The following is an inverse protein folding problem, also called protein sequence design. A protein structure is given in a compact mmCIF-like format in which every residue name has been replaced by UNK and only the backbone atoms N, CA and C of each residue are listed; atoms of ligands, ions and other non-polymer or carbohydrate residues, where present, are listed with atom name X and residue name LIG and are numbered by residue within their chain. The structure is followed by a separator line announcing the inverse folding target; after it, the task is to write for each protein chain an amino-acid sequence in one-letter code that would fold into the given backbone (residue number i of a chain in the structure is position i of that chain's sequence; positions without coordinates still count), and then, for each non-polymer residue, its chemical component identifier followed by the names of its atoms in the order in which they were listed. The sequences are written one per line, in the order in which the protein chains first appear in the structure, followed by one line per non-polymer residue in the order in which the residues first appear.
data_IF_305042035305
#
_entry.id   IF_305042035305
#
_cell.length_a   1.000
_cell.length_b   1.000
_cell.length_c   1.000
_cell.angle_alpha   90.00
_cell.angle_beta   90.00
_cell.angle_gamma   90.00
#
_symmetry.space_group_name_H-M   'P 1'
#
loop_
_entity.id
_entity.type
_entity.pdbx_description
1 polymer ?
#
# COMPACT_ATOMS: atom_id res chain seq x y z
N UNK A 1 10.76 10.57 41.52
CA UNK A 1 11.62 9.60 41.77
C UNK A 1 11.13 8.94 43.23
N UNK A 2 10.59 8.02 43.00
CA UNK A 2 10.42 7.07 44.22
C UNK A 2 11.62 6.78 44.91
N UNK A 3 11.41 7.25 46.29
CA UNK A 3 12.68 7.63 47.31
C UNK A 3 13.05 6.00 48.00
N UNK A 4 12.97 4.94 47.14
CA UNK A 4 13.13 4.06 47.70
C UNK A 4 14.32 3.00 47.52
N UNK A 5 15.13 2.67 48.51
CA UNK A 5 16.05 1.36 48.33
C UNK A 5 16.13 0.67 47.22
N UNK A 6 17.34 0.57 46.54
CA UNK A 6 17.53 -0.83 45.25
C UNK A 6 17.10 -1.62 45.92
N UNK A 7 17.81 -2.05 46.83
CA UNK A 7 17.78 -3.08 48.12
C UNK A 7 16.10 -3.36 48.36
N UNK A 8 15.84 -2.50 48.70
CA UNK A 8 13.76 -2.76 49.44
C UNK A 8 13.27 -3.25 48.21
N UNK A 9 13.56 -2.23 47.19
CA UNK A 9 12.67 -2.60 45.94
C UNK A 9 12.85 -4.09 45.08
N UNK A 10 14.08 -4.68 45.18
CA UNK A 10 14.60 -6.19 44.55
C UNK A 10 13.72 -7.16 45.35
N UNK A 11 13.92 -6.76 46.83
CA UNK A 11 13.38 -7.32 48.00
C UNK A 11 11.39 -7.74 47.71
N UNK A 12 10.78 -6.10 47.37
CA UNK A 12 9.33 -6.80 47.42
C UNK A 12 8.92 -7.18 46.34
N UNK A 13 9.96 -7.07 45.08
CA UNK A 13 9.40 -7.53 44.07
C UNK A 13 10.11 -9.16 43.73
N UNK A 14 10.78 -9.67 44.72
CA UNK A 14 11.00 -10.67 44.75
C UNK A 14 12.40 -11.35 43.69
N UNK A 15 13.24 -10.25 43.10
CA UNK A 15 14.16 -10.38 42.51
C UNK A 15 15.55 -10.29 42.69
N UNK A 16 16.33 -10.81 41.96
CA UNK A 16 17.62 -10.40 42.41
C UNK A 16 18.37 -9.53 42.11
N UNK A 17 19.05 -8.71 42.39
CA UNK A 17 20.03 -7.52 42.62
C UNK A 17 20.46 -7.39 41.46
N UNK A 18 21.44 -8.79 41.08
CA UNK A 18 22.40 -8.77 40.31
C UNK A 18 21.64 -8.25 39.39
N UNK A 19 20.12 -8.76 38.65
CA UNK A 19 19.65 -9.16 37.55
C UNK A 19 18.84 -8.04 37.52
N UNK A 20 18.57 -7.29 38.52
CA UNK A 20 18.60 -5.27 38.43
C UNK A 20 19.41 -4.78 37.90
N UNK A 21 20.61 -5.06 38.18
CA UNK A 21 21.96 -4.40 37.46
C UNK A 21 22.26 -4.62 36.26
N UNK A 22 21.82 -5.97 35.82
CA UNK A 22 21.93 -6.30 34.75
C UNK A 22 21.62 -5.84 33.50
N UNK A 23 22.21 -4.97 33.11
CA UNK A 23 21.99 -3.83 31.39
C UNK A 23 21.97 -5.00 30.36
N UNK A 24 20.57 -4.79 29.38
CA UNK A 24 20.64 -5.51 28.82
C UNK A 24 21.46 -5.46 28.00
N UNK A 25 21.69 -6.36 27.18
CA UNK A 25 22.67 -6.61 25.79
C UNK A 25 22.39 -5.48 24.75
N UNK A 26 20.92 -5.18 25.10
CA UNK A 26 20.75 -4.10 23.79
C UNK A 26 21.03 -2.66 24.16
N UNK A 27 21.71 -2.03 25.43
CA UNK A 27 21.93 -1.18 25.75
C UNK A 27 23.85 -1.06 26.23
N UNK A 28 24.34 -1.82 25.79
CA UNK A 28 26.26 -1.99 25.88
C UNK A 28 26.21 -1.38 24.75
N UNK A 29 27.47 -0.81 24.37
CA UNK A 29 28.06 -0.70 22.83
C UNK A 29 28.75 -1.39 22.28
N UNK A 30 28.81 -3.15 22.77
CA UNK A 30 28.94 -4.66 22.22
C UNK A 30 27.81 -5.03 21.68
N UNK A 31 26.34 -4.53 21.67
CA UNK A 31 25.26 -5.14 20.97
C UNK A 31 25.64 -5.59 19.52
N UNK A 32 25.71 -6.70 19.13
CA UNK A 32 25.78 -6.79 17.52
C UNK A 32 24.96 -6.62 17.03
N UNK A 33 23.69 -6.55 17.72
CA UNK A 33 22.23 -5.68 16.67
C UNK A 33 21.81 -4.65 16.60
N UNK A 34 22.66 -3.58 17.03
CA UNK A 34 22.83 -2.45 17.22
C UNK A 34 22.60 -1.55 15.73
N UNK A 35 23.37 -2.10 14.82
CA UNK A 35 23.06 -1.36 13.13
C UNK A 35 21.54 -1.91 13.05
N UNK A 36 21.22 -3.08 13.24
CA UNK A 36 19.94 -3.32 12.64
C UNK A 36 18.78 -3.04 13.26
N UNK A 37 18.70 -2.38 14.69
CA UNK A 37 17.72 -1.93 15.80
C UNK A 37 18.28 -0.31 14.99
N UNK A 38 18.99 0.58 14.86
CA UNK A 38 18.81 1.56 13.95
C UNK A 38 18.21 1.51 12.38
N UNK A 39 18.72 0.62 11.55
CA UNK A 39 17.89 0.29 10.67
C UNK A 39 16.73 0.05 10.40
N UNK A 40 15.70 -0.80 11.60
CA UNK A 40 14.50 -0.89 12.08
C UNK A 40 13.95 0.08 12.38
N UNK A 41 14.92 0.92 13.44
CA UNK A 41 14.14 2.67 13.85
C UNK A 41 14.11 3.69 12.56
N UNK A 42 14.54 3.49 11.74
CA UNK A 42 14.14 4.47 10.66
C UNK A 42 13.52 4.09 9.75
N UNK A 43 13.73 2.80 8.96
CA UNK A 43 12.68 1.94 8.48
C UNK A 43 11.13 1.96 9.23
N UNK A 44 10.80 1.81 10.34
CA UNK A 44 9.26 2.28 10.86
C UNK A 44 9.06 3.77 11.18
N UNK A 45 9.98 5.04 11.27
CA UNK A 45 9.88 6.47 10.85
C UNK A 45 9.24 6.65 9.51
N UNK A 46 10.18 5.94 8.58
CA UNK A 46 9.63 6.04 6.88
C UNK A 46 8.35 5.66 6.50
N UNK A 47 8.00 3.91 7.58
CA UNK A 47 6.66 3.30 7.10
C UNK A 47 5.88 3.15 8.40
N UNK A 48 5.44 4.42 9.06
CA UNK A 48 4.95 4.00 10.09
C UNK A 48 3.61 3.14 9.83
N UNK A 49 3.01 2.53 8.82
CA UNK A 49 1.82 1.25 8.47
C UNK A 49 2.48 -0.43 8.16
N UNK A 50 3.87 -0.11 8.25
CA UNK A 50 4.17 -1.14 7.68
C UNK A 50 4.93 -2.23 9.25
N UNK A 51 4.70 -3.37 9.08
CA UNK A 51 4.87 -4.12 10.13
C UNK A 51 6.15 -4.93 10.21
N UNK A 52 7.18 -5.71 10.85
CA UNK A 52 7.81 -6.40 10.71
C UNK A 52 8.02 -7.62 10.30
N UNK A 53 6.93 -7.71 9.31
CA UNK A 53 7.23 -8.73 7.66
C UNK A 53 7.85 -8.34 6.68
N UNK A 54 7.13 -6.96 6.48
CA UNK A 54 8.10 -6.06 5.31
C UNK A 54 8.97 -5.46 6.04
N UNK A 55 9.43 -4.97 6.98
CA UNK A 55 11.20 -4.97 7.27
C UNK A 55 11.60 -5.65 7.03
N UNK A 56 11.07 -7.50 7.34
CA UNK A 56 12.28 -8.56 6.83
C UNK A 56 12.27 -8.16 5.63
N UNK A 57 11.63 -8.14 4.78
CA UNK A 57 11.74 -8.35 3.20
C UNK A 57 12.09 -7.24 2.48
N UNK A 58 12.62 -6.45 3.48
CA UNK A 58 13.19 -5.06 2.73
C UNK A 58 14.43 -5.05 3.21
N UNK A 59 14.89 -5.36 4.72
CA UNK A 59 16.29 -6.04 5.19
C UNK A 59 16.87 -6.68 3.99
N UNK A 60 16.08 -7.61 3.98
CA UNK A 60 16.77 -9.00 2.86
C UNK A 60 17.37 -8.47 1.79
N UNK A 61 16.58 -7.75 1.18
CA UNK A 61 16.44 -6.86 -0.11
C UNK A 61 18.48 -6.05 0.13
N UNK A 62 18.35 -5.31 1.30
CA UNK A 62 19.22 -4.58 1.48
C UNK A 62 20.69 -5.32 1.78
N UNK A 63 20.61 -6.32 1.45
CA UNK A 63 21.82 -7.57 1.65
C UNK A 63 21.31 -8.24 3.20
N UNK A 64 21.07 -7.57 4.33
CA UNK A 64 20.97 -8.20 5.56
C UNK A 64 20.77 -10.08 5.52
N UNK A 65 21.55 -10.02 6.53
CA UNK A 65 21.33 -12.06 6.60
C UNK A 65 20.94 -12.24 7.77
N UNK A 66 19.57 -11.76 7.36
CA UNK A 66 18.67 -12.48 9.39
C UNK A 66 17.62 -13.11 9.00
N UNK A 67 17.42 -13.68 9.93
CA UNK A 67 15.76 -14.72 10.19
C UNK A 67 14.64 -13.75 10.81
N UNK A 68 13.56 -14.14 10.03
CA UNK A 68 12.57 -13.16 10.51
C UNK A 68 11.99 -12.93 11.84
N UNK A 69 12.40 -14.17 12.81
CA UNK A 69 12.63 -14.35 13.97
C UNK A 69 12.85 -13.34 15.04
N UNK A 70 14.27 -13.45 14.09
CA UNK A 70 15.12 -12.23 14.80
C UNK A 70 14.60 -10.58 14.56
N UNK A 71 14.29 -10.18 13.33
CA UNK A 71 13.37 -8.91 12.90
C UNK A 71 11.97 -8.67 13.93
N UNK A 72 11.37 -10.23 13.97
CA UNK A 72 10.51 -10.22 15.11
C UNK A 72 10.39 -9.70 16.67
N UNK A 73 11.51 -10.36 17.17
CA UNK A 73 11.92 -10.06 18.33
C UNK A 73 12.57 -8.62 18.83
N UNK A 74 13.49 -8.24 17.57
CA UNK A 74 13.87 -7.28 17.66
C UNK A 74 13.09 -5.84 18.18
N UNK A 75 12.00 -6.31 16.33
CA UNK A 75 11.13 -5.23 16.26
C UNK A 75 10.01 -4.61 17.88
N UNK A 76 9.89 -5.91 18.48
CA UNK A 76 9.27 -5.89 19.96
C UNK A 76 10.15 -5.22 21.33
N UNK A 77 11.30 -5.63 21.03
CA UNK A 77 12.29 -4.96 21.74
C UNK A 77 12.17 -3.42 21.69
N UNK A 78 12.31 -2.99 20.75
CA UNK A 78 12.25 -1.55 20.58
C UNK A 78 11.14 -0.81 20.75
N UNK A 79 10.06 -1.43 21.26
CA UNK A 79 8.66 -0.94 21.38
C UNK A 79 8.10 -0.68 19.91
N UNK A 80 8.79 -1.30 18.63
CA UNK A 80 7.86 -0.74 17.59
C UNK A 80 6.90 -1.32 17.27
N UNK A 81 5.27 -0.54 16.87
CA UNK A 81 3.81 -1.16 16.81
C UNK A 81 3.36 -0.21 15.61
N UNK A 82 2.62 -1.50 15.02
CA UNK A 82 2.00 -0.56 13.70
C UNK A 82 0.63 -0.36 14.39
N UNK A 83 0.01 0.85 14.28
CA UNK A 83 -1.26 0.98 14.77
C UNK A 83 -2.69 0.25 13.95
N UNK A 84 -3.31 -0.78 15.04
CA UNK A 84 -4.38 -1.89 14.26
C UNK A 84 -5.09 -0.90 13.53
N UNK A 85 -5.23 -1.44 12.19
CA UNK A 85 -6.47 -0.23 11.14
C UNK A 85 -7.83 -1.23 11.77
N UNK A 86 -8.76 -0.06 11.93
CA UNK A 86 -10.33 -0.62 12.26
C UNK A 86 -10.61 -1.33 11.36
N UNK A 87 -11.32 -2.84 11.46
CA UNK A 87 -11.38 -3.65 10.64
C UNK A 87 -13.26 -3.14 10.68
N UNK A 88 -13.36 -2.83 9.26
CA UNK A 88 -14.43 -3.04 8.55
C UNK A 88 -15.25 -4.44 8.81
N UNK A 89 -16.72 -4.48 9.57
CA UNK A 89 -17.05 -5.74 9.52
C UNK A 89 -17.46 -5.85 8.09
N UNK A 90 -17.28 -6.61 7.38
CA UNK A 90 -18.02 -7.06 6.12
C UNK A 90 -19.12 -7.80 6.38
N UNK A 91 -20.37 -7.70 5.80
CA UNK A 91 -21.89 -8.17 5.91
C UNK A 91 -21.76 -9.09 4.51
N UNK A 92 -21.90 -9.99 4.88
CA UNK A 92 -22.07 -11.12 3.98
C UNK A 92 -20.76 -12.00 2.92
N UNK A 93 -20.92 -12.84 2.45
CA UNK A 93 -19.84 -13.72 1.47
C UNK A 93 -19.60 -13.95 0.26
N UNK A 94 -19.08 -14.04 -0.60
CA UNK A 94 -18.52 -13.50 -1.79
C UNK A 94 -19.58 -15.03 -2.51
N UNK A 95 -20.60 -14.89 -2.98
CA UNK A 95 -21.01 -15.82 -3.85
C UNK A 95 -20.96 -15.99 -5.28
N UNK A 96 -20.32 -15.15 -6.05
CA UNK A 96 -20.11 -15.04 -7.44
C UNK A 96 -19.01 -15.80 -7.92
N UNK A 97 -18.61 -16.57 -8.84
CA UNK A 97 -17.54 -16.80 -9.80
C UNK A 97 -16.86 -16.02 -9.80
N UNK A 98 -15.49 -16.04 -10.20
CA UNK A 98 -14.06 -15.12 -10.51
C UNK A 98 -14.65 -14.81 -12.04
N UNK A 99 -15.40 -13.58 -12.38
CA UNK A 99 -15.40 -12.85 -13.81
C UNK A 99 -13.89 -12.47 -14.35
N UNK A 100 -13.54 -12.54 -15.57
CA UNK A 100 -12.43 -12.49 -16.08
C UNK A 100 -10.78 -12.20 -15.18
N UNK A 101 -10.25 -13.26 -15.82
CA UNK A 101 -8.59 -13.97 -14.87
C UNK A 101 -8.18 -13.05 -15.90
N UNK A 102 -7.14 -12.03 -14.77
CA UNK A 102 -6.10 -11.31 -15.36
C UNK A 102 -4.73 -12.46 -15.69
N UNK A 103 -5.14 -13.31 -16.30
CA UNK A 103 -3.55 -13.92 -16.48
C UNK A 103 -2.17 -13.75 -17.19
N UNK A 104 -2.78 -12.36 -17.73
CA UNK A 104 -1.10 -11.90 -17.96
C UNK A 104 -1.21 -10.46 -17.83
N UNK A 105 -0.04 -9.90 -18.02
CA UNK A 105 0.19 -8.35 -18.25
C UNK A 105 -1.18 -7.95 -19.17
N UNK A 106 -1.15 -6.43 -18.56
CA UNK A 106 -2.15 -5.34 -19.98
C UNK A 106 -3.51 -5.96 -20.39
N UNK A 107 -4.03 -7.29 -19.55
CA UNK A 107 -5.30 -7.66 -19.69
C UNK A 107 -6.48 -7.50 -19.07
N UNK A 108 -6.37 -7.01 -17.82
CA UNK A 108 -7.79 -6.24 -17.49
C UNK A 108 -6.89 -4.84 -16.56
N UNK A 109 -7.09 -4.08 -16.68
CA UNK A 109 -6.64 -2.70 -16.07
C UNK A 109 -8.47 -2.49 -15.03
N UNK A 110 -7.76 -2.04 -14.03
CA UNK A 110 -9.33 -1.67 -13.15
C UNK A 110 -9.07 -0.32 -12.79
N UNK A 111 -10.32 0.42 -12.52
CA UNK A 111 -10.09 1.49 -12.50
C UNK A 111 -11.00 2.00 -11.16
N UNK A 112 -10.89 2.59 -10.35
CA UNK A 112 -11.57 3.05 -9.11
C UNK A 112 -11.58 4.48 -8.35
N UNK A 113 -12.13 5.61 -8.20
CA UNK A 113 -12.12 6.50 -7.81
C UNK A 113 -11.89 6.74 -5.50
N UNK A 114 -11.60 7.74 -5.44
CA UNK A 114 -11.82 7.82 -4.20
C UNK A 114 -11.56 8.94 -3.82
N UNK A 115 -12.06 9.35 -2.76
CA UNK A 115 -12.36 11.17 -2.23
C UNK A 115 -11.71 11.39 -1.06
N UNK A 116 -11.07 12.51 -1.25
CA UNK A 116 -10.48 12.87 0.15
C UNK A 116 -10.49 14.60 0.16
N UNK A 117 -10.09 15.42 1.33
CA UNK A 117 -10.27 16.75 1.02
C UNK A 117 -9.02 16.98 1.63
N UNK A 118 -8.80 18.91 1.01
CA UNK A 118 -7.91 19.73 1.79
C UNK A 118 -8.13 20.33 2.71
N UNK A 119 -6.96 21.08 4.05
CA UNK A 119 -7.39 21.18 5.46
C UNK A 119 -8.74 22.36 5.26
N UNK A 120 -8.45 23.54 4.23
CA UNK A 120 -9.59 24.28 3.91
C UNK A 120 -11.01 23.94 3.72
N UNK A 121 -11.49 22.05 3.49
CA UNK A 121 -12.70 21.42 3.29
C UNK A 121 -12.80 21.01 1.99
N UNK A 122 -11.91 21.59 0.73
CA UNK A 122 -12.03 21.66 -0.69
C UNK A 122 -12.16 20.38 -0.83
N UNK A 123 -12.75 19.57 -1.36
CA UNK A 123 -12.88 18.38 -1.98
C UNK A 123 -11.80 17.60 -2.82
N UNK A 124 -11.11 17.01 -2.71
CA UNK A 124 -9.92 16.02 -3.78
C UNK A 124 -10.42 14.68 -4.32
N UNK A 125 -10.38 14.54 -5.55
CA UNK A 125 -11.26 13.48 -6.52
C UNK A 125 -9.66 12.91 -6.85
N UNK A 126 -9.57 11.08 -6.35
CA UNK A 126 -8.35 10.60 -6.86
C UNK A 126 -9.07 9.23 -8.09
N UNK A 127 -8.62 9.41 -9.14
CA UNK A 127 -8.63 7.93 -9.77
C UNK A 127 -7.51 7.32 -9.81
N UNK A 128 -7.20 5.96 -9.41
CA UNK A 128 -6.24 4.94 -9.79
C UNK A 128 -6.80 3.76 -10.64
N UNK A 129 -5.56 3.64 -11.36
CA UNK A 129 -5.68 2.38 -12.83
C UNK A 129 -4.07 2.17 -12.20
N UNK A 130 -4.89 0.47 -12.56
CA UNK A 130 -4.15 -0.50 -12.03
C UNK A 130 -4.30 -1.34 -12.60
N UNK A 131 -3.02 -2.47 -12.83
CA UNK A 131 -2.92 -3.70 -13.90
C UNK A 131 -2.91 -5.21 -12.91
N UNK A 132 -4.45 -5.95 -13.11
CA UNK A 132 -4.78 -6.82 -12.31
C UNK A 132 -4.03 -7.87 -11.99
N UNK A 133 -3.43 -8.16 -13.34
CA UNK A 133 -2.37 -9.43 -12.70
C UNK A 133 -0.67 -8.81 -12.15
N UNK A 134 -0.48 -8.07 -12.68
CA UNK A 134 1.23 -7.42 -12.09
C UNK A 134 1.01 -6.76 -10.90
N UNK A 135 -0.13 -5.81 -10.42
CA UNK A 135 -0.44 -5.20 -9.13
C UNK A 135 0.18 -3.87 -9.59
N UNK A 136 0.68 -3.31 -10.64
CA UNK A 136 1.35 -1.83 -11.11
C UNK A 136 0.01 -0.79 -10.93
N UNK A 137 0.29 -0.03 -10.71
CA UNK A 137 -0.15 1.22 -10.63
C UNK A 137 0.56 1.86 -12.18
N UNK A 138 -0.87 1.72 -12.61
CA UNK A 138 -0.35 2.22 -14.29
C UNK A 138 0.00 3.56 -14.42
N UNK A 139 -1.24 4.49 -14.12
CA UNK A 139 -1.89 6.17 -13.94
C UNK A 139 -3.19 5.99 -13.01
N UNK A 140 -3.40 7.30 -13.39
CA UNK A 140 -4.85 7.88 -12.83
C UNK A 140 -4.19 9.53 -12.43
N UNK A 141 -5.27 10.46 -12.08
CA UNK A 141 -5.55 12.06 -11.74
C UNK A 141 -5.77 12.40 -10.32
N UNK A 142 -5.57 13.12 -9.84
CA UNK A 142 -5.69 13.72 -8.33
C UNK A 142 -5.82 15.72 -8.54
N UNK A 143 -7.47 15.43 -8.84
CA UNK A 143 -7.81 16.80 -9.23
C UNK A 143 -9.13 17.54 -8.57
N UNK A 144 -9.80 18.58 -8.75
CA UNK A 144 -11.07 18.76 -7.87
C UNK A 144 -12.06 18.30 -8.52
N UNK A 145 -12.22 18.19 -9.83
CA UNK A 145 -13.11 16.81 -10.48
C UNK A 145 -12.28 16.35 -11.98
N UNK A 146 -12.73 15.24 -12.06
CA UNK A 146 -12.50 14.55 -13.40
C UNK A 146 -13.68 14.15 -14.10
N UNK A 147 -13.42 14.44 -15.41
CA UNK A 147 -14.56 13.94 -16.52
C UNK A 147 -14.64 12.60 -16.96
N UNK A 148 -15.14 12.49 -17.79
CA UNK A 148 -14.56 11.22 -19.36
C UNK A 148 -14.05 11.21 -19.88
N UNK A 149 -14.06 12.91 -20.58
CA UNK A 149 -13.04 12.77 -21.16
C UNK A 149 -11.36 12.92 -20.89
N UNK A 150 -11.44 13.71 -19.48
CA UNK A 150 -9.96 13.47 -19.07
C UNK A 150 -9.12 12.11 -18.26
N UNK A 151 -10.34 11.10 -18.33
CA UNK A 151 -9.76 9.64 -18.00
C UNK A 151 -9.72 9.08 -19.38
N UNK A 152 -10.46 9.48 -20.36
CA UNK A 152 -10.21 8.88 -21.68
C UNK A 152 -8.54 9.24 -21.80
N UNK A 153 -8.41 10.62 -22.20
CA UNK A 153 -6.84 10.82 -21.89
C UNK A 153 -5.82 10.15 -21.55
N UNK A 154 -6.10 9.93 -20.39
CA UNK A 154 -5.09 9.17 -19.21
C UNK A 154 -5.11 7.55 -19.87
N UNK A 155 -6.32 7.14 -20.13
CA UNK A 155 -6.12 5.80 -20.48
C UNK A 155 -5.33 5.86 -21.82
N UNK A 156 -5.37 6.69 -22.63
CA UNK A 156 -4.94 6.58 -23.96
C UNK A 156 -3.30 6.80 -23.84
N UNK A 157 -2.98 7.53 -22.98
CA UNK A 157 -1.57 8.20 -22.48
C UNK A 157 -0.80 6.76 -21.89
N UNK A 158 -1.71 5.70 -21.21
CA UNK A 158 -1.21 4.92 -20.59
C UNK A 158 -1.08 3.35 -21.85
N UNK A 159 -1.99 3.68 -22.95
CA UNK A 159 -1.95 2.95 -24.08
C UNK A 159 -0.74 2.73 -24.50
N UNK A 160 -0.66 3.76 -24.58
CA UNK A 160 0.70 4.59 -25.97
C UNK A 160 1.82 4.31 -25.29
N UNK A 161 2.19 4.67 -23.60
CA UNK A 161 2.94 4.17 -23.22
C UNK A 161 3.73 2.57 -22.62
N UNK A 162 2.71 1.76 -22.42
CA UNK A 162 2.38 0.33 -22.91
C UNK A 162 2.50 -0.57 -24.33
N UNK A 163 2.51 0.19 -25.00
CA UNK A 163 2.31 -0.07 -26.25
C UNK A 163 1.07 -0.75 -26.84
N UNK A 164 0.13 -0.57 -26.04
CA UNK A 164 -1.25 -1.87 -25.87
C UNK A 164 -2.06 -0.90 -25.00
N UNK A 165 -3.70 -0.94 -25.69
CA UNK A 165 -4.87 -1.28 -25.05
C UNK A 165 -5.16 -2.20 -23.96
N UNK A 166 -6.14 -1.72 -22.86
CA UNK A 166 -6.32 -3.51 -22.58
C UNK A 166 -7.04 -4.39 -22.69
N UNK A 167 -7.70 -5.61 -23.00
CA UNK A 167 -8.51 -6.27 -23.38
C UNK A 167 -9.94 -6.00 -22.62
N UNK A 168 -9.62 -5.48 -21.47
CA UNK A 168 -10.63 -5.20 -20.77
C UNK A 168 -10.53 -4.18 -19.92
N UNK A 169 -11.18 -3.15 -19.62
CA UNK A 169 -11.43 -1.95 -18.59
C UNK A 169 -12.35 -2.67 -17.29
N UNK A 170 -11.87 -2.97 -16.34
CA UNK A 170 -12.99 -3.31 -14.71
C UNK A 170 -13.46 -1.72 -14.07
N UNK A 171 -14.34 -1.55 -14.30
CA UNK A 171 -14.87 -0.40 -13.84
C UNK A 171 -16.22 -0.68 -12.85
N UNK A 172 -16.66 0.41 -11.64
CA UNK A 172 -17.82 0.48 -11.22
C UNK A 172 -18.53 1.68 -12.07
N UNK A 173 -20.27 1.58 -12.10
CA UNK A 173 -20.58 2.59 -12.79
C UNK A 173 -20.72 3.48 -12.22
N UNK A 174 -19.97 4.58 -12.03
CA UNK A 174 -19.75 5.81 -11.97
C UNK A 174 -19.61 6.68 -13.35
N UNK A 175 -20.23 7.82 -12.79
CA UNK A 175 -20.98 8.92 -14.07
C UNK A 175 -19.75 9.00 -14.96
N UNK A 176 -18.74 8.77 -14.48
CA UNK A 176 -17.22 9.61 -15.43
C UNK A 176 -17.50 8.03 -16.64
N UNK A 177 -17.31 6.83 -16.45
CA UNK A 177 -17.43 5.41 -16.48
C UNK A 177 -18.83 5.51 -17.48
N UNK A 178 -20.19 5.51 -16.90
CA UNK A 178 -21.31 4.82 -17.68
C UNK A 178 -21.82 6.68 -18.94
N UNK A 179 -20.49 6.98 -19.12
CA UNK A 179 -20.77 8.06 -20.39
C UNK A 179 -20.88 7.75 -21.58
N UNK A 180 -21.64 7.82 -22.70
CA UNK A 180 -21.71 7.34 -24.18
C UNK A 180 -20.36 7.63 -24.59
N UNK A 181 -19.27 8.81 -24.00
CA UNK A 181 -17.99 8.90 -24.73
C UNK A 181 -17.43 7.76 -24.20
N UNK A 182 -17.05 7.36 -23.37
CA UNK A 182 -16.52 6.25 -22.37
C UNK A 182 -16.68 4.82 -23.73
N UNK A 183 -18.01 4.77 -23.58
CA UNK A 183 -18.60 3.74 -24.75
C UNK A 183 -18.10 3.83 -25.99
N UNK A 184 -18.15 4.88 -26.85
CA UNK A 184 -17.95 5.45 -28.14
C UNK A 184 -16.43 5.02 -28.30
N UNK A 185 -15.14 5.38 -27.27
CA UNK A 185 -14.04 5.24 -27.19
C UNK A 185 -13.66 3.78 -26.87
N UNK A 186 -14.39 2.91 -26.11
CA UNK A 186 -14.12 1.73 -25.68
C UNK A 186 -14.48 0.73 -27.05
N UNK A 187 -15.31 0.95 -28.23
CA UNK A 187 -16.08 0.51 -28.90
C UNK A 187 -14.75 -0.14 -29.75
N UNK A 188 -15.10 -0.92 -30.11
CA UNK A 188 -13.93 -2.58 -30.92
C UNK A 188 -12.13 -2.29 -30.54
N UNK A 189 -12.13 -1.63 -29.25
CA UNK A 189 -10.85 -1.67 -28.87
C UNK A 189 -10.46 -2.24 -27.35
N UNK A 190 -11.78 -2.23 -26.48
CA UNK A 190 -11.20 -2.39 -25.21
C UNK A 190 -13.12 -2.84 -24.48
N UNK A 191 -13.08 -3.98 -23.81
CA UNK A 191 -14.20 -4.62 -23.18
C UNK A 191 -14.32 -4.30 -22.11
N UNK A 192 -15.51 -3.26 -22.22
CA UNK A 192 -16.00 -2.29 -20.60
C UNK A 192 -16.88 -3.54 -20.09
N UNK A 193 -16.28 -3.79 -18.44
CA UNK A 193 -16.72 -4.12 -17.49
C UNK A 193 -17.43 -3.33 -16.78
N UNK A 194 -18.47 -3.44 -16.24
CA UNK A 194 -19.33 -2.73 -15.15
C UNK A 194 -19.31 -3.85 -14.32
N UNK A 195 -19.42 -3.39 -12.98
CA UNK A 195 -19.05 -4.37 -11.70
C UNK A 195 -20.49 -4.40 -11.73
N UNK A 196 -21.71 -5.38 -11.06
CA UNK A 196 -22.87 -4.84 -10.28
C UNK A 196 -23.29 -4.09 -9.38
N UNK A 197 -24.15 -2.92 -9.05
CA UNK A 197 -24.39 -2.30 -8.11
C UNK A 197 -24.52 -3.51 -6.59
N UNK A 198 -23.38 -2.89 -5.57
CA UNK A 198 -23.50 -3.11 -4.81
C UNK A 198 -22.78 -4.66 -4.50
N UNK A 199 -22.02 -4.50 -5.32
CA UNK A 199 -20.59 -5.78 -5.53
C UNK A 199 -19.39 -5.32 -5.64
N UNK A 200 -18.85 -4.63 -4.87
CA UNK A 200 -17.63 -4.20 -4.19
C UNK A 200 -16.64 -5.24 -4.69
N UNK A 201 -16.78 -6.10 -4.26
CA UNK A 201 -15.70 -7.48 -4.06
C UNK A 201 -15.36 -7.80 -5.58
N UNK A 202 -16.20 -7.72 -6.57
CA UNK A 202 -15.80 -7.88 -8.28
C UNK A 202 -14.29 -7.00 -8.52
N UNK A 203 -14.36 -6.08 -8.18
CA UNK A 203 -12.66 -4.96 -8.11
C UNK A 203 -11.80 -5.01 -7.14
N UNK A 204 -12.02 -6.24 -6.21
CA UNK A 204 -10.95 -6.24 -4.96
C UNK A 204 -9.41 -5.60 -5.40
N UNK A 205 -8.70 -5.58 -6.63
CA UNK A 205 -7.88 -5.40 -6.51
C UNK A 205 -7.45 -3.97 -6.64
N UNK A 206 -7.91 -3.12 -6.96
CA UNK A 206 -8.09 -1.27 -7.13
C UNK A 206 -9.14 -1.37 -6.01
N UNK A 207 -9.22 -1.89 -5.28
CA UNK A 207 -10.17 -1.71 -4.11
C UNK A 207 -9.02 -1.70 -2.63
N UNK A 208 -7.61 -2.83 -3.00
CA UNK A 208 -6.86 -3.54 -1.99
C UNK A 208 -5.97 -2.07 -2.44
N UNK A 209 -5.53 -1.56 -3.50
CA UNK A 209 -4.56 -0.73 -4.19
C UNK A 209 -4.90 0.98 -3.01
N UNK A 210 -6.50 1.13 -3.33
CA UNK A 210 -7.28 2.42 -2.81
C UNK A 210 -7.28 2.22 -1.32
N UNK A 211 -7.69 1.17 -0.71
CA UNK A 211 -7.48 0.71 0.58
C UNK A 211 -5.84 1.50 1.33
N UNK A 212 -4.82 0.89 1.13
CA UNK A 212 -4.01 0.69 1.06
C UNK A 212 -3.00 2.21 1.23
N UNK A 213 -3.65 3.11 -0.22
CA UNK A 213 -2.91 4.53 -0.22
C UNK A 213 -3.89 5.02 0.73
N UNK A 214 -4.76 5.20 1.17
CA UNK A 214 -5.84 5.61 2.19
C UNK A 214 -4.89 5.27 3.40
N UNK A 215 -5.07 4.86 3.53
CA UNK A 215 -4.04 3.80 5.43
C UNK A 215 -2.63 4.35 5.42
N UNK A 216 -1.89 4.37 4.49
CA UNK A 216 -0.57 5.23 4.38
C UNK A 216 -0.28 5.91 3.89
N UNK A 217 -0.94 6.91 3.12
CA UNK A 217 -0.53 8.07 2.41
C UNK A 217 -1.82 9.02 3.33
N UNK A 218 -2.94 8.58 2.26
CA UNK A 218 -4.13 9.78 2.71
C UNK A 218 -4.30 9.92 4.64
N UNK A 219 -4.17 8.84 5.02
CA UNK A 219 -4.56 8.97 6.45
C UNK A 219 -3.44 9.42 7.87
N UNK A 220 -2.42 9.16 6.48
CA UNK A 220 -1.15 9.86 7.69
C UNK A 220 -0.50 11.42 6.89
N UNK A 221 -1.30 12.18 6.02
CA UNK A 221 -0.77 13.17 5.62
C UNK A 221 -2.10 14.06 5.57
N UNK A 222 -1.51 15.69 6.01
CA UNK A 222 -2.84 16.90 5.56
C UNK A 222 -2.49 17.61 4.39
N UNK A 223 -3.77 17.50 3.67
CA UNK A 223 -2.99 18.37 2.25
C UNK A 223 -3.66 19.94 3.00
N UNK A 224 -2.77 20.71 2.55
CA UNK A 224 -3.24 22.36 2.36
C UNK A 224 -3.48 22.58 1.08
N UNK A 225 -3.13 22.12 -0.08
CA UNK A 225 -3.65 22.53 -1.43
C UNK A 225 -3.61 21.47 -2.27
N UNK A 226 -4.24 21.06 -3.76
CA UNK A 226 -4.41 20.48 -4.90
C UNK A 226 -3.26 19.83 -5.23
N UNK A 227 -1.94 20.92 -5.21
CA UNK A 227 -0.83 20.66 -6.19
C UNK A 227 0.62 19.64 -4.75
N UNK A 228 0.28 20.18 -4.03
CA UNK A 228 0.59 19.61 -2.68
C UNK A 228 0.42 17.61 -2.54
N UNK A 229 -0.74 17.57 -2.83
CA UNK A 229 -1.77 16.22 -2.75
C UNK A 229 -1.24 15.59 -4.37
N UNK A 230 -1.08 16.33 -5.18
CA UNK A 230 -0.63 15.74 -6.33
C UNK A 230 0.91 15.00 -6.25
N UNK A 231 1.45 16.01 -5.01
CA UNK A 231 3.06 15.30 -4.99
C UNK A 231 3.00 14.46 -4.23
N UNK A 232 2.47 14.15 -2.98
CA UNK A 232 2.64 13.59 -2.19
C UNK A 232 2.06 11.90 -2.52
N UNK A 233 0.57 11.86 -3.59
CA UNK A 233 0.27 10.92 -3.70
C UNK A 233 0.99 10.55 -5.51
N UNK A 234 1.56 11.08 -5.32
CA UNK A 234 2.78 10.80 -7.14
C UNK A 234 3.86 9.92 -6.34
N UNK A 235 4.94 10.49 -5.26
CA UNK A 235 5.69 9.94 -4.52
C UNK A 235 5.49 8.73 -3.94
N UNK A 236 4.27 8.80 -3.73
CA UNK A 236 3.56 7.40 -3.16
C UNK A 236 3.04 6.51 -3.73
N UNK A 237 3.03 6.49 -4.95
CA UNK A 237 2.77 5.63 -6.09
C UNK A 237 3.95 4.97 -6.82
N UNK A 238 4.93 5.94 -6.80
CA UNK A 238 6.17 5.97 -7.22
C UNK A 238 6.93 4.60 -6.31
N UNK A 239 6.74 5.20 -5.20
CA UNK A 239 7.10 3.86 -3.79
C UNK A 239 6.75 2.75 -4.06
N UNK A 240 5.35 2.49 -4.23
CA UNK A 240 4.53 1.32 -4.32
C UNK A 240 4.39 0.66 -5.30
N UNK A 241 5.42 1.21 -6.73
CA UNK A 241 5.92 0.25 -7.93
C UNK A 241 7.07 -0.25 -7.86
N UNK A 242 8.14 0.48 -7.15
CA UNK A 242 8.78 0.46 -7.41
C UNK A 242 9.68 0.01 -6.30
N UNK A 243 9.51 0.52 -5.01
CA UNK A 243 10.09 -0.15 -3.25
C UNK A 243 9.02 -1.47 -2.82
N UNK A 244 7.77 -1.55 -2.83
CA UNK A 244 7.27 -1.91 -1.76
C UNK A 244 6.64 -3.33 -2.14
N UNK A 245 7.26 -4.27 -1.71
CA UNK A 245 7.60 -5.87 -1.83
C UNK A 245 5.58 -6.26 -1.49
N UNK A 246 5.44 -6.95 -2.68
CA UNK A 246 4.02 -7.95 -1.93
C UNK A 246 3.95 -9.07 -2.00
N UNK A 247 3.10 -9.80 -1.15
CA UNK A 247 3.45 -11.13 -0.83
C UNK A 247 3.24 -11.83 -1.90
N UNK A 248 1.62 -11.57 -2.48
CA UNK A 248 1.34 -12.07 -4.00
C UNK A 248 2.50 -12.29 -4.73
N UNK A 249 3.09 -11.17 -5.11
CA UNK A 249 4.16 -11.66 -6.25
C UNK A 249 5.09 -11.58 -5.88
N UNK A 250 5.41 -13.23 -4.66
CA UNK A 250 7.10 -14.11 -3.91
C UNK A 250 7.64 -12.28 -3.77
N UNK A 251 7.19 -11.55 -2.93
CA UNK A 251 7.66 -10.39 -2.40
C UNK A 251 8.84 -9.62 -3.40
N UNK A 252 8.16 -9.43 -4.43
CA UNK A 252 8.94 -8.90 -5.86
C UNK A 252 8.03 -6.90 -5.73
N UNK A 253 8.81 -6.13 -5.85
CA UNK A 253 7.58 -4.76 -6.22
C UNK A 253 7.03 -4.94 -7.62
N UNK A 254 5.52 -4.52 -7.83
CA UNK A 254 4.55 -4.67 -8.99
C UNK A 254 5.69 -3.97 -10.61
N UNK A 255 6.72 -2.61 -10.19
CA UNK A 255 7.25 -2.57 -11.61
C UNK A 255 8.47 -3.53 -11.87
N UNK A 256 8.89 -4.79 -10.83
CA UNK A 256 9.86 -5.54 -11.26
C UNK A 256 9.25 -6.97 -11.46
N UNK A 257 7.87 -7.26 -11.00
CA UNK A 257 7.30 -8.13 -11.63
C UNK A 257 6.69 -7.77 -12.68
N UNK A 258 6.58 -6.80 -12.92
CA UNK A 258 6.01 -6.80 -14.74
C UNK A 258 7.28 -6.94 -15.56
N UNK A 259 8.32 -6.38 -15.12
CA UNK A 259 9.05 -6.39 -16.49
C UNK A 259 9.88 -7.84 -16.33
N UNK A 260 9.68 -9.14 -15.48
CA UNK A 260 9.84 -10.34 -15.41
C UNK A 260 8.61 -11.14 -16.25
N UNK A 261 7.71 -10.76 -16.11
CA UNK A 261 6.50 -11.07 -16.97
C UNK A 261 6.87 -11.19 -18.60
N UNK A 262 7.11 -12.14 -18.80
CA UNK A 262 7.36 -12.78 -20.73
C UNK A 262 5.86 -13.35 -21.53
N UNK A 263 5.19 -13.45 -20.84
CA UNK A 263 3.26 -13.27 -21.67
C UNK A 263 3.53 -12.25 -21.49
N UNK A 264 2.63 -11.39 -23.09
CA UNK A 264 2.06 -10.53 -23.28
C UNK A 264 0.78 -10.61 -24.09
#
# INVERSE_FOLDING_TARGET
MLGVSERFACRVAGQHRATQRHEPTAATPQDPDAALRDWLRDYAKDHPRRGFRSAYHDARAEGWIVNHKKIQRLWREEGLRVPQRRRRKRRGSSTAPPAVVADAPNRVWAVDFQFDSTTDGRPVKIVSIIDEHTREYLGGMVERSITGEHLIDELDRLAAERGTYPAVLRCDNGPELACSAMADWAAGQVGLHFIPPGEPWRNCYVESFNSRIRDECLNINSFWSLAQARVVIADWKHDYNHHRRHSSLGYQPPARYAASCTHQ
#
